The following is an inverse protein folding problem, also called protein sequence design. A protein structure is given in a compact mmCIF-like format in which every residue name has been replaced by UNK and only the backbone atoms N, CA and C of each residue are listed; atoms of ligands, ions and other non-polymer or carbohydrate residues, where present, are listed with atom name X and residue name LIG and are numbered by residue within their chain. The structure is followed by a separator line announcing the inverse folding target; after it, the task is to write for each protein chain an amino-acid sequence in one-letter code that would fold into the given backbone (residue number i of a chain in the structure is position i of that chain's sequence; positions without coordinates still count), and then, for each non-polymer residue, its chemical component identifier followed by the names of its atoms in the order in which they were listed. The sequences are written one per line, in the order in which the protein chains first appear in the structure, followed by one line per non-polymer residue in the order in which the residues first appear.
data_IF_479669413199
#
_entry.id   IF_479669413199
#
_cell.length_a   1.000
_cell.length_b   1.000
_cell.length_c   1.000
_cell.angle_alpha   90.00
_cell.angle_beta   90.00
_cell.angle_gamma   90.00
#
_symmetry.space_group_name_H-M   'P 1'
#
loop_
_entity.id
_entity.type
_entity.pdbx_description
1 polymer ?
#
# COMPACT_ATOMS: atom_id res chain seq x y z
N UNK A 1 -28.01 -31.26 -16.02
CA UNK A 1 -27.27 -31.68 -15.15
C UNK A 1 -25.30 -31.92 -15.93
N UNK A 2 -25.31 -31.88 -16.55
CA UNK A 2 -23.42 -31.79 -17.11
C UNK A 2 -23.20 -30.89 -17.05
N UNK A 3 -24.30 -29.86 -17.80
CA UNK A 3 -24.07 -28.32 -18.27
C UNK A 3 -23.45 -27.66 -16.82
N UNK A 4 -24.72 -27.76 -15.63
CA UNK A 4 -24.62 -26.95 -14.77
C UNK A 4 -23.17 -27.10 -14.08
N UNK A 5 -22.79 -28.55 -13.77
CA UNK A 5 -21.82 -29.39 -13.52
C UNK A 5 -20.32 -28.62 -14.11
N UNK A 6 -20.71 -28.33 -15.54
CA UNK A 6 -19.38 -27.41 -16.30
C UNK A 6 -18.80 -26.13 -15.58
N UNK A 7 -20.28 -25.69 -15.30
CA UNK A 7 -20.33 -24.08 -14.65
C UNK A 7 -19.75 -24.04 -13.60
N UNK A 8 -20.12 -25.01 -12.60
CA UNK A 8 -19.81 -25.03 -11.51
C UNK A 8 -17.98 -25.04 -11.66
N UNK A 9 -17.81 -25.99 -11.98
CA UNK A 9 -16.24 -26.47 -11.87
C UNK A 9 -15.23 -25.32 -12.75
N UNK A 10 -15.70 -24.26 -13.87
CA UNK A 10 -14.84 -23.61 -14.62
C UNK A 10 -14.91 -22.36 -13.38
N UNK A 11 -15.50 -22.09 -12.71
CA UNK A 11 -15.93 -20.98 -12.08
C UNK A 11 -15.19 -20.99 -10.63
N UNK A 12 -14.96 -22.52 -10.04
CA UNK A 12 -13.97 -22.72 -9.03
C UNK A 12 -12.61 -22.78 -9.38
N UNK A 13 -12.51 -22.77 -10.28
CA UNK A 13 -11.06 -22.81 -10.94
C UNK A 13 -10.87 -21.39 -11.37
N UNK A 14 -11.27 -20.65 -11.34
CA UNK A 14 -11.28 -19.04 -12.17
C UNK A 14 -11.05 -18.49 -10.84
N UNK A 15 -11.97 -19.11 -9.66
CA UNK A 15 -12.16 -18.37 -8.24
C UNK A 15 -10.87 -18.88 -7.67
N UNK A 16 -10.48 -20.25 -7.53
CA UNK A 16 -8.71 -20.93 -6.90
C UNK A 16 -7.79 -19.88 -7.94
N UNK A 17 -8.09 -19.65 -9.11
CA UNK A 17 -6.54 -19.36 -9.77
C UNK A 17 -6.64 -17.65 -9.42
N UNK A 18 -7.44 -16.78 -9.31
CA UNK A 18 -7.31 -15.37 -8.74
C UNK A 18 -6.91 -15.57 -7.10
N UNK A 19 -7.73 -16.45 -6.25
CA UNK A 19 -7.07 -16.96 -5.14
C UNK A 19 -5.56 -16.90 -4.63
N UNK A 20 -5.29 -17.74 -5.93
CA UNK A 20 -3.82 -18.49 -6.01
C UNK A 20 -2.44 -16.71 -6.31
N UNK A 21 -3.20 -15.80 -7.16
CA UNK A 21 -2.61 -15.04 -7.66
C UNK A 21 -2.62 -13.50 -6.27
N UNK A 22 -3.95 -13.77 -5.55
CA UNK A 22 -4.07 -12.88 -4.64
C UNK A 22 -2.98 -13.31 -3.49
N UNK A 23 -2.90 -14.69 -3.17
CA UNK A 23 -2.00 -15.21 -1.88
C UNK A 23 -0.41 -15.45 -2.50
N UNK A 24 -0.55 -15.27 -3.76
CA UNK A 24 1.02 -15.05 -4.43
C UNK A 24 1.65 -13.86 -4.34
N UNK A 25 0.66 -12.77 -4.58
CA UNK A 25 0.56 -11.40 -4.46
C UNK A 25 1.07 -10.82 -3.26
N UNK A 26 -0.05 -11.38 -2.42
CA UNK A 26 0.45 -11.09 -0.77
C UNK A 26 2.22 -11.92 -0.24
N UNK A 27 2.12 -13.00 -0.32
CA UNK A 27 3.32 -12.89 0.04
C UNK A 27 4.40 -12.75 -0.71
N UNK A 28 4.86 -12.35 -2.22
CA UNK A 28 5.46 -11.56 -2.76
C UNK A 28 5.88 -10.08 -2.17
N UNK A 29 4.44 -9.58 -1.79
CA UNK A 29 4.71 -8.75 -1.19
C UNK A 29 5.38 -8.40 0.20
N UNK A 30 5.01 -9.65 0.44
CA UNK A 30 5.48 -9.40 2.47
C UNK A 30 7.44 -9.45 2.29
N UNK A 31 7.72 -10.11 1.21
CA UNK A 31 9.56 -9.71 1.08
C UNK A 31 9.77 -8.49 0.54
N UNK A 32 8.85 -7.76 -0.10
CA UNK A 32 9.45 -6.00 -0.26
C UNK A 32 9.86 -5.56 0.83
N UNK A 33 10.95 -5.08 0.96
CA UNK A 33 11.11 -3.35 2.21
C UNK A 33 9.76 -2.55 1.77
N UNK A 34 8.64 -2.29 2.22
CA UNK A 34 7.71 -1.61 1.81
C UNK A 34 7.85 -0.66 3.31
N UNK A 35 9.05 0.20 3.05
CA UNK A 35 8.37 1.54 3.91
C UNK A 35 7.34 2.23 2.84
N UNK A 36 6.81 3.10 3.83
CA UNK A 36 5.91 3.95 2.77
C UNK A 36 7.10 5.22 2.49
N UNK A 37 6.78 5.73 1.23
CA UNK A 37 7.48 7.52 1.21
C UNK A 37 8.03 7.80 2.00
N UNK A 38 7.14 8.28 3.46
CA UNK A 38 7.28 9.07 4.33
C UNK A 38 8.39 8.23 5.41
N UNK A 39 8.03 7.28 5.51
CA UNK A 39 9.09 6.39 6.30
C UNK A 39 9.80 6.11 6.06
N UNK A 40 10.38 5.94 4.53
CA UNK A 40 12.51 6.31 3.86
C UNK A 40 12.59 7.32 3.95
N UNK A 41 11.95 8.55 3.82
CA UNK A 41 12.35 9.68 3.97
C UNK A 41 12.57 9.89 5.54
N UNK A 42 12.06 9.88 6.57
CA UNK A 42 12.35 9.61 7.91
C UNK A 42 13.33 9.19 8.07
N UNK A 43 13.21 8.07 7.92
CA UNK A 43 14.56 7.14 7.90
C UNK A 43 16.40 8.05 7.38
N UNK A 44 16.05 8.40 6.54
CA UNK A 44 17.09 9.75 5.93
C UNK A 44 17.46 10.41 6.50
N UNK A 45 16.30 11.37 6.88
CA UNK A 45 16.51 12.39 7.47
C UNK A 45 16.96 12.09 9.12
N UNK A 46 16.44 11.20 9.63
CA UNK A 46 16.73 10.86 11.18
C UNK A 46 18.66 10.12 11.07
N UNK A 47 18.89 9.86 10.18
CA UNK A 47 20.36 9.55 9.84
C UNK A 47 21.03 10.72 9.78
N UNK A 48 20.92 11.30 8.32
CA UNK A 48 21.37 12.35 8.38
C UNK A 48 21.58 13.63 9.44
N UNK A 49 20.15 13.84 10.79
CA UNK A 49 20.61 14.37 11.81
C UNK A 49 21.02 13.77 12.57
N UNK A 50 21.01 12.54 12.86
CA UNK A 50 22.21 12.02 13.71
C UNK A 50 23.88 11.80 13.56
N UNK A 51 23.99 12.02 12.08
CA UNK A 51 25.28 12.13 11.52
C UNK A 51 25.85 14.00 11.59
N UNK A 52 24.95 14.66 11.99
CA UNK A 52 25.35 16.21 12.07
C UNK A 52 25.53 16.24 13.75
N UNK A 53 24.48 15.54 15.00
CA UNK A 53 24.91 15.57 16.10
C UNK A 53 26.02 14.97 16.21
N UNK A 54 26.74 13.57 16.36
CA UNK A 54 27.76 13.30 16.06
C UNK A 54 29.05 14.20 16.11
N UNK A 55 28.81 14.82 14.68
CA UNK A 55 29.87 15.84 13.71
C UNK A 55 30.25 17.04 14.72
N UNK A 56 29.13 17.88 15.75
CA UNK A 56 28.76 18.93 16.78
C UNK A 56 29.53 17.78 17.75
N UNK A 57 29.16 16.93 18.83
CA UNK A 57 29.66 16.16 19.69
C UNK A 57 31.40 15.96 19.77
N UNK A 58 31.36 15.84 18.32
CA UNK A 58 33.43 15.64 18.19
C UNK A 58 33.61 17.04 17.82
N UNK A 59 33.16 18.49 17.04
CA UNK A 59 33.75 19.13 17.38
C UNK A 59 34.03 20.01 18.48
N UNK A 60 32.69 20.03 19.35
CA UNK A 60 32.68 20.60 20.62
C UNK A 60 32.93 19.91 21.95
N UNK A 61 33.26 18.57 21.74
CA UNK A 61 33.68 17.74 22.85
C UNK A 61 32.35 17.47 23.93
N UNK A 62 31.24 18.38 23.36
CA UNK A 62 30.13 18.31 24.22
C UNK A 62 28.71 17.63 23.09
N UNK A 63 27.79 17.07 23.05
CA UNK A 63 26.62 16.93 22.20
C UNK A 63 25.84 18.14 22.62
N UNK A 64 25.05 18.48 21.46
CA UNK A 64 24.02 19.21 21.69
C UNK A 64 23.09 19.15 22.58
N UNK A 65 22.27 20.20 23.41
CA UNK A 65 20.96 19.94 24.23
C UNK A 65 20.29 20.02 23.77
N UNK A 66 19.90 20.38 21.99
CA UNK A 66 18.84 21.03 21.77
C UNK A 66 18.95 20.98 19.80
N UNK A 67 18.01 19.97 19.00
CA UNK A 67 18.04 20.33 17.51
C UNK A 67 18.21 21.74 17.39
N UNK A 68 18.15 22.73 17.81
CA UNK A 68 18.18 23.77 17.34
C UNK A 68 19.49 24.54 17.83
N UNK A 69 20.21 23.71 18.44
CA UNK A 69 22.08 24.30 18.80
C UNK A 69 23.13 23.93 17.70
N UNK A 70 22.13 22.44 16.77
CA UNK A 70 23.08 22.27 14.99
C UNK A 70 22.86 23.31 14.11
N UNK A 71 22.29 24.33 14.24
CA UNK A 71 21.92 25.61 13.22
C UNK A 71 20.91 24.81 11.94
N UNK A 72 20.04 23.79 12.24
CA UNK A 72 19.29 23.15 11.60
C UNK A 72 18.00 24.22 10.64
N UNK A 73 17.84 25.73 11.18
CA UNK A 73 17.28 26.48 10.56
C UNK A 73 17.53 26.40 9.01
N UNK A 74 18.80 26.33 8.78
CA UNK A 74 19.19 26.41 7.43
C UNK A 74 18.15 25.60 6.70
N UNK A 75 17.93 24.16 7.19
CA UNK A 75 17.37 22.97 6.25
C UNK A 75 16.09 22.66 6.72
N UNK A 76 14.89 23.19 6.99
CA UNK A 76 13.61 23.17 7.81
C UNK A 76 13.24 22.06 7.25
N UNK A 77 13.54 21.21 6.11
CA UNK A 77 12.93 19.75 6.09
C UNK A 77 13.80 18.80 6.68
N UNK A 78 14.34 19.01 7.60
CA UNK A 78 15.25 17.94 8.80
C UNK A 78 14.77 18.30 10.46
N UNK A 79 14.22 19.05 10.35
CA UNK A 79 13.51 19.05 11.57
C UNK A 79 12.11 18.25 11.66
N UNK A 80 11.59 18.21 10.90
CA UNK A 80 10.25 17.04 10.49
C UNK A 80 10.65 15.81 10.11
N UNK A 81 9.85 14.76 10.27
CA UNK A 81 9.64 13.47 10.05
C UNK A 81 9.02 13.69 8.54
N UNK A 82 8.87 12.16 7.93
CA UNK A 82 8.00 11.94 6.24
C UNK A 82 6.57 12.53 6.71
N UNK A 83 6.15 12.90 7.31
CA UNK A 83 4.78 13.27 8.23
C UNK A 83 4.75 14.68 8.04
N UNK A 84 5.33 15.81 8.49
CA UNK A 84 5.63 16.76 9.11
C UNK A 84 5.66 16.68 10.37
N UNK A 85 5.76 15.92 11.53
CA UNK A 85 6.13 15.97 12.51
C UNK A 85 7.46 16.20 12.83
N UNK A 86 7.77 17.05 13.98
CA UNK A 86 8.93 17.32 14.75
C UNK A 86 9.62 16.03 15.29
N UNK A 87 11.14 15.59 14.93
CA UNK A 87 11.77 15.02 15.64
C UNK A 87 12.15 15.34 17.12
N UNK A 88 11.78 14.12 17.87
CA UNK A 88 11.72 14.60 19.42
C UNK A 88 13.61 14.57 19.25
N UNK A 89 13.85 14.90 20.23
CA UNK A 89 15.35 14.68 20.16
C UNK A 89 16.01 14.75 22.13
N UNK A 90 16.04 13.64 22.84
CA UNK A 90 16.46 13.81 24.01
C UNK A 90 18.10 13.69 24.14
N UNK A 91 18.19 14.42 25.40
CA UNK A 91 19.90 14.11 25.86
C UNK A 91 19.83 13.43 27.21
N UNK A 92 20.40 12.42 27.00
CA UNK A 92 21.19 11.86 28.85
C UNK A 92 22.21 12.54 28.81
N UNK A 93 22.97 11.87 29.88
CA UNK A 93 24.33 12.29 29.98
C UNK A 93 25.79 11.90 29.05
N UNK A 94 25.59 10.79 28.70
CA UNK A 94 26.62 9.71 27.92
C UNK A 94 26.02 9.49 26.49
N UNK A 95 24.86 9.79 26.29
CA UNK A 95 23.72 9.55 25.08
C UNK A 95 22.31 10.45 24.94
N UNK A 96 22.33 10.60 23.19
CA UNK A 96 20.85 10.86 23.08
C UNK A 96 19.86 9.90 22.37
N UNK A 97 18.96 10.17 22.16
CA UNK A 97 17.95 9.34 21.13
C UNK A 97 17.63 10.71 20.78
N UNK A 98 16.90 9.91 19.17
CA UNK A 98 15.90 10.71 18.11
C UNK A 98 15.38 9.69 18.19
N UNK A 99 13.64 10.19 17.61
CA UNK A 99 12.53 9.58 17.84
C UNK A 99 11.60 10.32 17.21
N UNK A 100 10.76 9.78 15.76
CA UNK A 100 9.55 10.25 15.16
C UNK A 100 8.88 8.87 15.82
N UNK A 101 7.75 9.51 16.19
CA UNK A 101 6.47 8.70 16.53
C UNK A 101 5.58 8.03 15.63
N UNK A 102 6.01 8.09 13.94
CA UNK A 102 5.05 7.40 12.94
C UNK A 102 4.27 8.74 12.29
N UNK A 103 2.99 8.24 12.12
CA UNK A 103 2.72 8.40 11.01
C UNK A 103 0.93 9.08 11.78
N UNK A 104 0.67 8.62 13.11
CA UNK A 104 -0.31 8.71 13.85
C UNK A 104 0.29 10.29 15.18
N UNK A 105 1.98 10.04 15.60
CA UNK A 105 1.99 11.37 16.13
C UNK A 105 2.29 11.07 18.09
N UNK A 106 2.07 9.76 17.92
CA UNK A 106 1.61 9.26 19.00
C UNK A 106 2.80 7.66 19.33
N UNK A 107 3.59 7.64 20.87
CA UNK A 107 4.43 7.00 21.17
C UNK A 107 4.09 5.33 21.14
N UNK A 108 4.50 4.61 20.24
CA UNK A 108 4.36 3.30 20.11
C UNK A 108 3.54 2.93 18.63
N UNK A 109 2.15 1.95 18.52
CA UNK A 109 1.96 1.56 16.91
C UNK A 109 2.64 0.79 16.32
N UNK A 110 2.24 0.45 15.14
CA UNK A 110 2.71 -0.37 14.22
C UNK A 110 2.25 -0.33 12.74
N UNK A 111 3.40 -0.88 12.00
CA UNK A 111 3.29 -0.56 10.44
C UNK A 111 3.47 0.99 10.00
N UNK A 112 2.86 1.92 9.92
CA UNK A 112 3.08 2.76 9.69
C UNK A 112 3.30 4.03 11.01
N UNK A 113 2.57 3.58 11.32
CA UNK A 113 2.64 4.33 13.67
C UNK A 113 3.34 3.78 14.10
N UNK A 114 4.44 3.07 13.57
CA UNK A 114 5.57 2.64 14.44
C UNK A 114 6.78 3.51 14.74
N UNK A 115 6.96 3.48 15.90
CA UNK A 115 7.77 5.05 16.19
C UNK A 115 9.30 4.11 15.41
N UNK A 116 10.10 5.54 14.98
CA UNK A 116 11.46 5.37 14.58
C UNK A 116 12.31 5.92 15.13
N UNK A 117 13.61 5.42 15.79
CA UNK A 117 14.66 5.85 16.50
C UNK A 117 15.72 5.75 15.82
N UNK A 118 16.82 6.97 16.24
CA UNK A 118 18.06 6.88 15.90
C UNK A 118 19.25 5.57 15.77
N UNK A 119 18.62 4.61 16.94
CA UNK A 119 19.39 3.55 17.47
C UNK A 119 18.72 2.28 16.50
N UNK A 120 17.72 2.45 16.28
CA UNK A 120 17.06 1.57 14.94
C UNK A 120 16.66 1.86 13.98
N UNK A 121 17.79 2.81 12.98
CA UNK A 121 17.21 3.03 11.71
C UNK A 121 16.98 1.97 10.80
N UNK A 122 16.74 0.34 11.25
CA UNK A 122 16.25 -0.24 10.45
C UNK A 122 14.55 -0.37 11.18
N UNK A 123 13.63 0.38 10.65
CA UNK A 123 12.36 0.61 11.20
C UNK A 123 12.44 -1.80 10.97
N UNK A 124 11.57 -1.71 12.26
CA UNK A 124 11.34 -3.18 11.96
C UNK A 124 10.49 -3.67 11.23
N UNK A 125 10.07 -4.14 10.13
CA UNK A 125 9.18 -4.31 9.24
C UNK A 125 7.81 -3.95 9.59
N UNK A 126 7.73 -3.19 9.33
CA UNK A 126 5.98 -2.47 10.05
C UNK A 126 4.88 -3.62 8.77
N UNK A 127 4.35 -4.25 9.37
CA UNK A 127 3.47 -5.34 8.22
C UNK A 127 1.91 -3.98 8.64
N UNK A 128 2.09 -3.17 7.30
CA UNK A 128 1.05 -2.11 7.38
C UNK A 128 -0.14 -3.32 7.32
N UNK A 129 -1.05 -2.59 7.96
CA UNK A 129 -2.54 -3.91 8.37
C UNK A 129 -3.17 -3.84 6.93
N UNK A 130 -3.58 -5.36 6.22
CA UNK A 130 -4.32 -4.96 5.31
C UNK A 130 -4.99 -4.03 4.88
N UNK A 131 -6.15 -3.82 5.67
CA UNK A 131 -6.86 -3.34 5.51
C UNK A 131 -6.46 -1.25 5.24
N UNK A 132 -5.57 -1.21 5.98
CA UNK A 132 -4.63 0.08 6.06
C UNK A 132 -4.05 0.86 4.38
N UNK A 133 -3.68 -0.49 3.38
CA UNK A 133 -3.13 -0.85 2.59
C UNK A 133 -3.60 -0.82 1.61
N UNK A 134 -5.41 -1.14 1.28
CA UNK A 134 -6.02 -1.00 0.60
C UNK A 134 -7.04 0.41 0.58
N UNK A 135 -7.05 0.90 1.83
CA UNK A 135 -7.68 2.03 2.06
C UNK A 135 -6.73 3.58 1.51
N UNK A 136 -5.40 3.34 1.44
CA UNK A 136 -4.33 4.08 1.20
C UNK A 136 -4.73 5.16 0.10
N UNK A 137 -4.26 6.68 0.38
CA UNK A 137 -4.06 7.04 -0.65
C UNK A 137 -4.02 6.89 -2.11
N UNK A 138 -2.31 6.52 -2.36
CA UNK A 138 -2.03 5.65 -3.34
C UNK A 138 -2.76 4.59 -4.13
N UNK A 139 -3.33 3.61 -3.40
CA UNK A 139 -4.39 2.55 -4.24
C UNK A 139 -6.19 2.84 -4.19
N UNK A 140 -6.63 3.89 -3.64
CA UNK A 140 -7.58 4.29 -3.64
C UNK A 140 -8.32 4.17 -5.29
N UNK A 141 -7.62 4.52 -6.42
CA UNK A 141 -8.07 4.80 -7.59
C UNK A 141 -7.88 3.07 -8.12
N UNK A 142 -7.22 2.42 -7.91
CA UNK A 142 -7.22 0.76 -8.04
C UNK A 142 -8.57 -0.01 -7.13
N UNK A 143 -8.47 0.54 -6.05
CA UNK A 143 -9.24 -0.76 -5.69
C UNK A 143 -10.48 -0.24 -5.43
N UNK A 144 -11.13 1.33 -5.61
CA UNK A 144 -12.31 1.62 -6.33
C UNK A 144 -12.48 0.93 -8.08
N UNK A 145 -11.33 1.00 -8.85
CA UNK A 145 -12.29 0.25 -9.78
C UNK A 145 -12.17 -1.61 -9.95
N UNK A 146 -11.15 -1.58 -9.20
CA UNK A 146 -12.00 -2.77 -8.90
C UNK A 146 -13.16 -3.38 -8.17
N UNK A 147 -13.58 -2.88 -7.85
CA UNK A 147 -15.10 -3.21 -6.77
C UNK A 147 -15.99 -2.51 -8.13
N UNK A 148 -15.56 -1.75 -8.46
CA UNK A 148 -16.79 -1.21 -9.85
C UNK A 148 -16.75 -2.13 -10.80
N UNK A 149 -15.61 -2.80 -11.23
CA UNK A 149 -15.38 -3.70 -12.07
C UNK A 149 -16.40 -5.21 -11.54
N UNK A 150 -16.32 -5.54 -10.75
CA UNK A 150 -16.62 -6.85 -9.65
C UNK A 150 -18.09 -6.62 -9.59
N UNK A 151 -19.09 -5.20 -9.25
CA UNK A 151 -19.97 -5.09 -9.37
C UNK A 151 -20.69 -5.49 -10.79
N UNK A 152 -20.22 -4.96 -11.81
CA UNK A 152 -20.47 -4.10 -13.15
C UNK A 152 -20.56 -5.95 -13.71
N UNK A 153 -19.33 -6.67 -13.52
CA UNK A 153 -19.14 -8.29 -14.20
C UNK A 153 -20.61 -8.96 -13.49
N UNK A 154 -20.23 -8.90 -11.65
CA UNK A 154 -22.07 -9.57 -11.38
C UNK A 154 -23.30 -9.11 -11.82
N UNK A 155 -23.40 -8.05 -11.99
CA UNK A 155 -24.76 -7.66 -12.96
C UNK A 155 -24.61 -8.35 -13.93
N UNK A 156 -23.63 -8.22 -15.17
CA UNK A 156 -23.77 -8.80 -16.27
C UNK A 156 -23.82 -10.29 -16.14
N UNK A 157 -23.18 -11.08 -15.54
CA UNK A 157 -23.28 -12.11 -15.40
C UNK A 157 -24.69 -12.35 -14.76
N UNK A 158 -25.52 -11.81 -13.68
CA UNK A 158 -26.71 -12.67 -13.31
C UNK A 158 -28.24 -12.15 -14.21
N UNK A 159 -28.01 -10.97 -15.16
CA UNK A 159 -28.66 -10.70 -16.38
C UNK A 159 -28.44 -11.51 -17.68
N UNK A 160 -27.69 -12.23 -17.91
CA UNK A 160 -26.74 -12.66 -18.91
C UNK A 160 -27.27 -14.31 -18.44
N UNK A 161 -27.62 -14.61 -17.24
CA UNK A 161 -27.40 -16.31 -16.87
C UNK A 161 -29.20 -16.27 -17.00
N UNK A 162 -29.99 -14.72 -16.74
CA UNK A 162 -31.50 -14.67 -16.42
C UNK A 162 -32.03 -15.28 -18.09
N UNK A 163 -30.78 -15.20 -19.12
CA UNK A 163 -31.58 -14.99 -20.86
C UNK A 163 -31.33 -16.59 -21.07
N UNK A 164 -30.80 -17.23 -20.48
CA UNK A 164 -30.75 -18.65 -20.39
C UNK A 164 -31.65 -20.02 -20.26
N UNK A 165 -32.67 -19.38 -19.40
CA UNK A 165 -33.64 -19.88 -19.17
C UNK A 165 -35.17 -20.47 -20.30
N UNK A 166 -34.51 -20.29 -21.19
CA UNK A 166 -35.57 -20.50 -22.63
C UNK A 166 -35.02 -22.11 -22.58
N UNK A 167 -36.29 -22.99 -22.95
CA UNK A 167 -36.23 -24.39 -23.03
C UNK A 167 -35.84 -24.71 -24.91
N UNK A 168 -35.37 -24.13 -25.65
CA UNK A 168 -34.61 -24.54 -26.86
C UNK A 168 -33.77 -23.35 -27.02
N UNK A 169 -32.10 -23.38 -25.66
CA UNK A 169 -31.06 -23.30 -25.78
C UNK A 169 -30.49 -22.91 -27.45
N UNK A 170 -30.58 -22.16 -28.03
CA UNK A 170 -29.67 -22.29 -29.54
C UNK A 170 -28.25 -22.28 -28.98
N UNK A 171 -27.37 -23.04 -29.13
CA UNK A 171 -26.39 -23.15 -28.79
C UNK A 171 -25.38 -21.84 -29.75
N UNK A 172 -25.95 -21.47 -30.60
CA UNK A 172 -25.38 -19.91 -30.93
C UNK A 172 -25.69 -18.94 -30.42
N UNK A 173 -26.81 -18.86 -29.83
CA UNK A 173 -27.55 -17.74 -28.86
C UNK A 173 -26.22 -17.59 -27.51
N UNK A 174 -25.85 -19.08 -27.09
CA UNK A 174 -25.13 -19.16 -25.92
C UNK A 174 -23.51 -18.79 -26.13
N UNK A 175 -23.09 -19.15 -27.42
CA UNK A 175 -21.95 -18.67 -27.74
C UNK A 175 -21.97 -17.05 -28.27
N UNK A 176 -22.95 -16.48 -28.45
CA UNK A 176 -22.52 -15.01 -29.35
C UNK A 176 -22.49 -14.72 -27.19
N UNK A 177 -23.51 -14.97 -26.71
CA UNK A 177 -23.24 -13.97 -25.26
C UNK A 177 -22.19 -14.24 -24.36
N UNK A 178 -21.51 -15.83 -24.96
CA UNK A 178 -20.31 -16.25 -23.85
C UNK A 178 -19.48 -15.29 -24.60
N UNK A 179 -19.57 -14.64 -25.86
CA UNK A 179 -18.55 -14.02 -26.56
C UNK A 179 -18.21 -12.16 -26.46
N UNK A 180 -19.75 -12.21 -26.03
CA UNK A 180 -19.73 -10.83 -25.63
C UNK A 180 -19.62 -10.62 -24.48
N UNK A 181 -20.43 -11.70 -23.74
CA UNK A 181 -19.56 -11.45 -22.13
C UNK A 181 -17.89 -11.10 -22.28
N UNK A 182 -17.19 -11.66 -22.89
CA UNK A 182 -15.54 -11.84 -22.82
C UNK A 182 -14.94 -10.68 -23.13
N UNK A 183 -15.74 -10.15 -24.47
CA UNK A 183 -15.37 -9.08 -24.98
C UNK A 183 -15.89 -7.20 -23.94
N UNK A 184 -16.88 -7.49 -23.56
CA UNK A 184 -17.36 -6.64 -22.21
C UNK A 184 -16.32 -6.49 -21.23
N UNK A 185 -15.86 -7.64 -20.71
CA UNK A 185 -14.73 -7.98 -19.61
C UNK A 185 -13.72 -7.74 -20.05
N UNK A 186 -13.05 -7.44 -21.34
CA UNK A 186 -11.64 -7.15 -21.99
C UNK A 186 -11.87 -5.69 -22.22
N UNK A 187 -13.04 -5.06 -22.80
CA UNK A 187 -12.98 -3.48 -22.50
C UNK A 187 -13.24 -2.99 -21.55
N UNK A 188 -13.70 -3.29 -20.24
CA UNK A 188 -14.26 -3.40 -18.99
C UNK A 188 -12.66 -2.81 -18.19
N UNK A 189 -11.95 -4.03 -18.76
CA UNK A 189 -10.58 -4.42 -17.87
C UNK A 189 -9.82 -3.53 -18.71
N UNK A 190 -9.57 -3.14 -19.70
CA UNK A 190 -9.23 -2.03 -20.65
C UNK A 190 -9.57 -0.16 -20.15
N UNK A 191 -10.37 -0.26 -19.84
CA UNK A 191 -10.76 1.14 -19.57
C UNK A 191 -10.36 1.33 -17.74
N UNK A 192 -10.25 0.46 -17.37
CA UNK A 192 -9.62 0.54 -15.88
C UNK A 192 -7.81 0.61 -16.05
N UNK A 193 -7.32 -0.07 -16.51
CA UNK A 193 -6.24 0.54 -17.26
C UNK A 193 -5.89 1.77 -17.37
N UNK A 194 -7.09 2.14 -18.12
CA UNK A 194 -6.24 4.45 -18.11
C UNK A 194 -6.85 4.92 -17.07
N UNK A 195 -7.32 4.24 -16.57
CA UNK A 195 -7.67 4.67 -14.95
C UNK A 195 -6.72 4.58 -13.85
N UNK A 196 -5.51 4.01 -14.38
CA UNK A 196 -4.64 3.26 -13.02
C UNK A 196 -3.47 4.16 -13.89
N UNK A 197 -3.20 5.06 -15.01
CA UNK A 197 -2.07 5.84 -14.90
C UNK A 197 -1.96 6.74 -13.52
N UNK A 198 -0.86 6.55 -12.44
CA UNK A 198 -0.72 7.47 -11.62
C UNK A 198 -0.25 8.56 -12.28
N UNK A 199 -0.78 9.40 -11.51
CA UNK A 199 -1.09 11.03 -11.88
C UNK A 199 0.10 11.13 -11.40
N UNK A 200 1.32 11.91 -12.30
CA UNK A 200 2.89 12.07 -12.10
C UNK A 200 2.72 13.80 -11.37
N UNK A 201 2.40 13.61 -9.43
CA UNK A 201 2.42 14.66 -8.73
C UNK A 201 3.87 14.17 -7.84
#
# INVERSE_FOLDING_TARGET
MKLILIRILTSLLFGFAIFYQALSAHRDYVTEDLLSYQQKMTVERAQELKKRVEDYCLDKSKCPRSLQDLNVKDIPELTNDGWGHPFVYKVTENDYTLLSYGQDGKPGGEGLDEDIKSDSLNPQRGHVPFWDYITGEGMQNMTRAAVVSGILSGVLCFVLLRLSDHPKVDKAAVFISLTGLFFAIAMIASGITGLHLPNPH
#
